data_IF_744759495063
#
_entry.id   IF_744759495063
#
_cell.length_a   1.000
_cell.length_b   1.000
_cell.length_c   1.000
_cell.angle_alpha   90.00
_cell.angle_beta   90.00
_cell.angle_gamma   90.00
#
_symmetry.space_group_name_H-M   'P 1'
#
loop_
_entity.id
_entity.type
_entity.pdbx_description
1 polymer ?
#
# COMPACT_ATOMS: atom_id res chain seq x y z
N UNK A 1 -8.19 -26.22 -11.60
CA UNK A 1 -7.21 -24.52 -10.52
C UNK A 1 -7.26 -23.76 -11.05
N UNK A 2 -7.20 -22.45 -10.57
CA UNK A 2 -6.69 -21.52 -11.52
C UNK A 2 -5.07 -21.31 -11.74
N UNK A 3 -4.81 -20.98 -12.70
CA UNK A 3 -3.40 -20.91 -13.24
C UNK A 3 -2.49 -19.56 -12.73
N UNK A 4 -3.46 -18.56 -12.28
CA UNK A 4 -2.95 -17.24 -11.96
C UNK A 4 -2.15 -17.03 -10.58
N UNK A 5 -2.51 -17.76 -9.44
CA UNK A 5 -1.44 -17.85 -8.11
C UNK A 5 -0.09 -18.72 -8.57
N UNK A 6 0.06 -19.54 -9.61
CA UNK A 6 1.77 -19.75 -10.38
C UNK A 6 2.42 -19.01 -11.19
N UNK A 7 1.42 -17.89 -12.02
CA UNK A 7 2.17 -17.48 -12.77
C UNK A 7 2.51 -16.02 -11.96
N UNK A 8 1.57 -15.63 -11.20
CA UNK A 8 2.01 -14.24 -10.14
C UNK A 8 3.25 -14.93 -9.58
N UNK A 9 3.14 -15.76 -9.19
CA UNK A 9 4.23 -16.32 -8.01
C UNK A 9 5.33 -16.55 -8.93
N UNK A 10 5.60 -17.54 -10.10
CA UNK A 10 6.86 -16.87 -11.08
C UNK A 10 7.22 -15.43 -11.95
N UNK A 11 6.22 -14.45 -11.63
CA UNK A 11 6.54 -13.21 -11.98
C UNK A 11 7.61 -12.95 -10.82
N UNK A 12 6.78 -12.78 -9.76
CA UNK A 12 6.96 -11.93 -8.78
C UNK A 12 8.63 -12.93 -8.26
N UNK A 13 8.98 -14.12 -8.42
CA UNK A 13 10.23 -14.32 -8.15
C UNK A 13 11.11 -14.00 -9.65
N UNK A 14 10.64 -13.77 -10.62
CA UNK A 14 11.57 -13.41 -11.70
C UNK A 14 11.69 -11.30 -11.32
N UNK A 15 10.65 -10.74 -11.05
CA UNK A 15 11.24 -9.40 -10.11
C UNK A 15 11.86 -9.55 -9.43
N UNK A 16 12.06 -10.31 -8.26
CA UNK A 16 12.84 -10.09 -7.10
C UNK A 16 14.47 -10.62 -7.28
N UNK A 17 14.47 -11.89 -8.64
CA UNK A 17 15.90 -12.15 -8.94
C UNK A 17 16.55 -10.61 -9.70
N UNK A 18 15.48 -9.95 -10.52
CA UNK A 18 16.50 -8.68 -10.98
C UNK A 18 16.73 -7.85 -10.01
N UNK A 19 16.09 -7.22 -8.74
CA UNK A 19 15.88 -6.59 -7.73
C UNK A 19 17.48 -7.10 -7.62
N UNK A 20 17.80 -8.16 -7.06
CA UNK A 20 18.76 -9.01 -6.42
C UNK A 20 19.88 -8.96 -7.51
N UNK A 21 19.59 -8.76 -8.70
CA UNK A 21 20.86 -8.51 -9.49
C UNK A 21 21.63 -6.93 -9.50
N UNK A 22 20.82 -6.03 -8.94
CA UNK A 22 21.18 -5.16 -9.15
C UNK A 22 21.50 -4.16 -7.69
N UNK A 23 21.27 -5.08 -6.26
CA UNK A 23 21.45 -4.47 -5.54
C UNK A 23 23.70 -5.06 -5.44
N UNK A 24 24.06 -3.74 -4.47
CA UNK A 24 25.34 -3.74 -4.15
C UNK A 24 25.56 -4.43 -2.85
N UNK A 25 26.70 -4.76 -3.35
CA UNK A 25 27.30 -5.22 -1.46
C UNK A 25 26.51 -4.56 -0.02
N UNK A 26 26.60 -3.56 -0.06
CA UNK A 26 26.29 -3.05 0.70
C UNK A 26 24.73 -2.75 1.10
N UNK A 27 23.62 -3.30 0.14
CA UNK A 27 22.26 -3.52 0.20
C UNK A 27 21.50 -2.67 -0.32
N UNK A 28 22.51 -1.94 -1.24
CA UNK A 28 21.75 -0.56 -2.15
C UNK A 28 21.98 -0.69 -3.76
N UNK A 29 21.07 0.16 -4.01
CA UNK A 29 21.26 0.42 -6.17
C UNK A 29 22.45 1.25 -6.16
N UNK A 30 23.59 1.77 -5.50
CA UNK A 30 24.20 2.70 -6.28
C UNK A 30 23.09 4.42 -6.30
N UNK A 31 22.09 4.12 -5.70
CA UNK A 31 21.47 5.63 -6.21
C UNK A 31 20.94 6.39 -4.54
N UNK A 32 20.88 7.11 -4.70
CA UNK A 32 21.21 8.30 -3.54
C UNK A 32 19.89 8.76 -3.16
N UNK A 33 18.64 7.89 -3.46
CA UNK A 33 17.71 8.51 -3.09
C UNK A 33 16.48 7.30 -2.40
N UNK A 34 15.69 7.69 -1.41
CA UNK A 34 14.95 6.54 -0.77
C UNK A 34 14.01 5.70 -1.75
N UNK A 35 13.44 6.38 -2.84
CA UNK A 35 12.17 6.03 -3.75
C UNK A 35 12.80 4.40 -3.89
N UNK A 36 13.99 4.34 -4.78
CA UNK A 36 14.11 2.67 -5.11
C UNK A 36 14.30 1.66 -4.14
N UNK A 37 14.50 1.99 -2.66
CA UNK A 37 14.81 1.34 -1.74
C UNK A 37 13.84 0.66 -0.85
N UNK A 38 12.94 1.92 -0.15
CA UNK A 38 11.61 1.67 0.77
C UNK A 38 10.99 0.44 0.62
N UNK A 39 10.61 -0.37 -0.40
CA UNK A 39 9.67 -1.48 -1.02
C UNK A 39 10.67 -2.11 -0.69
N UNK A 40 12.41 -2.75 -1.40
CA UNK A 40 12.75 -3.49 -1.55
C UNK A 40 12.78 -4.74 -0.41
N UNK A 41 13.06 -4.46 1.04
CA UNK A 41 13.48 -5.11 2.20
C UNK A 41 12.09 -5.82 2.26
N UNK A 42 11.22 -6.01 2.61
CA UNK A 42 9.61 -6.28 2.21
C UNK A 42 9.33 -7.22 0.63
N UNK A 43 9.86 -6.36 -0.52
CA UNK A 43 9.89 -7.75 -1.20
C UNK A 43 11.21 -8.91 -1.30
N UNK A 44 12.05 -8.12 -1.12
CA UNK A 44 13.23 -9.92 -0.43
C UNK A 44 12.75 -10.27 0.46
N UNK A 45 12.50 -9.89 1.57
CA UNK A 45 11.44 -11.01 3.13
C UNK A 45 10.53 -11.80 1.92
N UNK A 46 9.51 -11.23 1.53
CA UNK A 46 8.49 -12.09 1.20
C UNK A 46 8.74 -13.55 0.15
N UNK A 47 9.97 -12.83 -0.49
CA UNK A 47 10.65 -14.33 -1.61
C UNK A 47 11.10 -14.88 -0.46
N UNK A 48 11.86 -14.97 0.59
CA UNK A 48 12.92 -15.40 1.55
C UNK A 48 14.18 -15.37 1.33
N UNK A 49 14.44 -14.29 1.12
CA UNK A 49 15.84 -13.39 0.98
C UNK A 49 16.03 -12.52 1.71
N UNK A 50 16.30 -13.44 2.87
CA UNK A 50 16.21 -12.98 4.65
C UNK A 50 17.05 -11.50 5.09
N UNK A 51 18.47 -12.41 3.91
CA UNK A 51 20.18 -11.78 4.73
C UNK A 51 20.03 -10.29 3.32
N UNK A 52 19.81 -10.88 2.24
CA UNK A 52 19.88 -9.50 1.88
C UNK A 52 18.36 -8.16 1.81
N UNK A 53 17.18 -8.95 2.57
CA UNK A 53 16.48 -7.76 2.88
C UNK A 53 17.08 -7.20 4.08
N UNK A 54 17.75 -7.82 5.06
CA UNK A 54 18.23 -7.63 6.57
C UNK A 54 19.42 -6.34 5.78
N UNK A 55 20.07 -6.51 4.40
CA UNK A 55 21.17 -5.81 4.67
C UNK A 55 20.52 -4.02 3.41
N UNK A 56 19.37 -4.32 2.93
CA UNK A 56 18.81 -3.75 2.64
C UNK A 56 18.36 -2.58 3.64
N UNK A 57 17.92 -3.24 4.31
CA UNK A 57 16.91 -2.50 5.25
C UNK A 57 17.95 -1.34 6.28
N UNK A 58 19.32 -2.45 6.43
CA UNK A 58 20.24 -1.32 7.29
C UNK A 58 21.13 -0.20 6.30
N UNK A 59 21.14 -0.48 5.29
CA UNK A 59 21.50 0.34 4.54
C UNK A 59 20.72 1.83 3.91
N UNK A 60 18.98 1.16 4.53
CA UNK A 60 18.31 2.44 4.43
C UNK A 60 18.18 3.20 5.88
N UNK A 61 18.46 2.60 7.07
CA UNK A 61 18.40 3.12 8.36
C UNK A 61 19.22 3.96 8.65
N UNK A 62 20.23 3.58 8.26
CA UNK A 62 21.68 4.39 8.19
C UNK A 62 21.99 5.77 8.17
N UNK A 63 20.87 5.80 6.56
CA UNK A 63 21.21 6.66 5.61
C UNK A 63 19.84 7.52 5.58
N UNK A 64 18.95 7.28 5.60
CA UNK A 64 17.33 7.63 5.99
C UNK A 64 16.56 7.87 6.94
N UNK A 65 17.02 7.23 7.65
CA UNK A 65 16.39 7.21 9.17
C UNK A 65 17.04 8.11 10.42
N UNK A 66 16.31 9.12 10.64
CA UNK A 66 16.71 9.80 11.97
C UNK A 66 16.60 9.30 13.26
N UNK A 67 17.37 10.01 14.57
CA UNK A 67 17.15 9.70 15.10
C UNK A 67 15.48 9.62 16.21
N UNK A 68 14.55 10.12 15.73
CA UNK A 68 13.55 10.28 15.75
C UNK A 68 12.21 8.92 14.93
N UNK A 69 13.44 7.70 14.45
CA UNK A 69 12.88 6.90 13.86
C UNK A 69 11.85 7.38 12.69
N UNK A 70 11.83 8.24 11.94
CA UNK A 70 11.25 9.04 10.69
C UNK A 70 12.58 9.10 9.53
N UNK A 71 12.36 8.15 8.68
CA UNK A 71 12.28 8.30 7.00
C UNK A 71 12.27 9.73 6.46
N UNK A 72 13.66 9.89 6.25
CA UNK A 72 13.64 11.51 5.49
C UNK A 72 14.81 11.57 4.04
N UNK A 73 14.11 11.65 3.03
CA UNK A 73 15.37 11.70 1.84
C UNK A 73 15.11 12.92 1.50
N UNK A 74 15.78 14.20 1.55
CA UNK A 74 15.99 15.88 1.07
C UNK A 74 15.67 15.61 -0.18
N UNK A 75 16.03 14.59 -1.37
CA UNK A 75 15.67 14.64 -2.68
C UNK A 75 14.07 14.08 -3.15
N UNK A 76 13.58 13.51 -2.22
CA UNK A 76 12.56 13.16 -2.69
C UNK A 76 11.29 14.09 -2.34
N UNK A 77 11.14 14.97 -3.29
CA UNK A 77 10.14 15.90 -3.86
C UNK A 77 8.63 15.16 -3.47
N UNK A 78 8.66 14.22 -4.09
CA UNK A 78 7.16 13.11 -4.38
C UNK A 78 7.16 12.57 -3.00
N UNK A 79 7.16 13.09 -1.96
CA UNK A 79 7.09 12.26 -0.10
C UNK A 79 6.00 14.16 -0.35
N UNK A 80 6.91 15.21 -0.54
CA UNK A 80 6.31 16.18 0.09
C UNK A 80 5.17 16.58 -0.80
N UNK A 81 4.92 16.13 -1.99
CA UNK A 81 3.68 16.60 -3.08
C UNK A 81 2.45 15.36 -2.75
N UNK A 82 3.10 13.88 -2.26
CA UNK A 82 1.94 13.05 -1.69
C UNK A 82 1.37 13.02 -1.01
N UNK A 83 1.96 14.33 0.25
CA UNK A 83 1.00 14.57 1.37
C UNK A 83 0.62 13.27 2.37
N UNK A 84 2.23 12.38 2.18
CA UNK A 84 1.71 10.83 3.05
C UNK A 84 2.66 10.72 3.30
N UNK A 85 3.45 11.12 4.59
CA UNK A 85 4.97 11.56 4.96
C UNK A 85 5.39 10.13 5.90
N UNK A 86 4.50 9.20 6.22
CA UNK A 86 4.21 7.68 6.33
C UNK A 86 4.49 6.75 5.91
N UNK A 87 4.56 6.68 4.56
CA UNK A 87 3.95 5.82 3.62
C UNK A 87 5.44 5.30 3.73
N UNK A 88 6.04 5.80 3.43
CA UNK A 88 7.44 5.00 3.22
C UNK A 88 7.92 4.22 4.83
N UNK A 89 7.71 5.01 6.17
CA UNK A 89 8.10 4.77 7.20
C UNK A 89 7.34 3.20 7.46
N UNK A 90 5.82 3.05 7.00
CA UNK A 90 4.89 2.12 7.16
C UNK A 90 5.43 0.90 6.59
N UNK A 91 6.44 0.97 5.31
CA UNK A 91 6.55 -0.07 4.04
C UNK A 91 7.98 -0.39 4.83
N UNK A 92 8.56 0.52 5.83
CA UNK A 92 10.16 -0.29 6.26
C UNK A 92 10.04 -1.19 7.68
N UNK A 93 8.57 -0.40 8.37
CA UNK A 93 8.36 -0.81 9.47
C UNK A 93 7.78 -2.31 9.34
N UNK A 94 6.86 -2.44 8.41
CA UNK A 94 6.60 -4.02 7.97
C UNK A 94 7.30 -5.00 7.39
N UNK A 95 8.70 -4.10 6.76
CA UNK A 95 9.49 -5.09 6.03
C UNK A 95 10.64 -5.67 7.57
N UNK A 96 11.08 -4.84 8.24
CA UNK A 96 11.08 -4.88 9.75
C UNK A 96 10.85 -6.29 10.44
N UNK A 97 9.65 -5.55 10.64
CA UNK A 97 8.67 -6.83 11.42
C UNK A 97 9.17 -8.25 10.65
N UNK A 98 9.08 -8.34 9.18
CA UNK A 98 8.78 -9.41 8.55
C UNK A 98 10.10 -9.98 8.81
N UNK A 99 11.27 -9.53 8.50
CA UNK A 99 12.83 -10.23 8.63
C UNK A 99 13.30 -10.22 9.92
N UNK A 100 12.73 -9.80 11.25
CA UNK A 100 13.31 -10.12 12.40
C UNK A 100 14.11 -9.02 13.12
N UNK A 101 14.16 -7.52 12.26
CA UNK A 101 14.72 -6.50 13.00
C UNK A 101 13.49 -5.73 13.98
N UNK A 102 13.56 -6.43 14.90
CA UNK A 102 12.40 -5.75 15.81
C UNK A 102 12.58 -4.19 16.22
N UNK A 103 14.14 -3.86 16.66
CA UNK A 103 14.20 -2.72 17.17
C UNK A 103 13.95 -1.45 15.98
N UNK A 104 13.93 -2.15 14.96
CA UNK A 104 13.92 -1.06 13.61
C UNK A 104 12.28 -0.89 13.41
N UNK A 105 11.63 -2.29 13.46
CA UNK A 105 10.43 -2.18 13.13
C UNK A 105 9.47 -1.47 14.43
N UNK A 106 9.54 -1.85 15.60
CA UNK A 106 9.22 -1.10 16.71
C UNK A 106 9.31 0.60 16.97
N UNK A 107 11.16 0.89 16.14
CA UNK A 107 10.74 2.55 16.22
C UNK A 107 10.13 3.27 15.25
N UNK A 108 10.53 2.41 13.92
CA UNK A 108 9.71 3.50 13.12
C UNK A 108 8.50 3.21 13.25
N UNK A 109 7.41 2.12 13.57
CA UNK A 109 6.19 1.79 13.69
C UNK A 109 5.44 2.53 15.08
N UNK A 110 6.29 2.72 16.14
CA UNK A 110 5.70 3.90 17.04
C UNK A 110 5.84 4.85 16.68
N UNK A 111 6.77 5.68 15.68
CA UNK A 111 6.21 7.03 15.29
C UNK A 111 5.41 7.47 14.18
N UNK A 112 4.97 6.00 13.71
CA UNK A 112 3.66 6.24 12.92
C UNK A 112 2.66 6.31 13.57
N UNK A 113 2.36 5.44 14.93
CA UNK A 113 1.40 5.66 16.00
C UNK A 113 1.47 6.44 16.51
N UNK A 114 2.37 7.47 17.02
CA UNK A 114 2.55 8.81 17.64
C UNK A 114 1.58 9.60 16.94
N UNK A 115 1.36 9.43 15.39
CA UNK A 115 -0.14 10.17 14.49
C UNK A 115 -1.00 9.60 14.60
N UNK A 116 -1.45 8.95 15.20
CA UNK A 116 -2.89 8.14 15.39
C UNK A 116 -3.61 8.92 16.06
N UNK A 117 -5.00 9.63 16.16
CA UNK A 117 -5.63 10.63 17.32
C UNK A 117 -6.81 9.58 17.69
N UNK A 118 -6.10 9.47 18.96
CA UNK A 118 -6.95 8.45 20.11
C UNK A 118 -8.62 8.71 20.12
N UNK A 119 -9.06 9.54 19.64
CA UNK A 119 -10.24 10.45 19.95
C UNK A 119 -11.09 9.46 18.41
N UNK A 120 -10.50 9.78 17.30
CA UNK A 120 -10.96 9.48 15.68
C UNK A 120 -10.34 7.94 15.39
N UNK A 121 -9.13 7.92 15.67
CA UNK A 121 -8.90 6.41 15.66
C UNK A 121 -7.81 6.75 14.12
N UNK A 122 -8.25 7.85 13.52
CA UNK A 122 -7.40 8.35 12.00
C UNK A 122 -5.70 8.46 12.42
N UNK A 123 -4.89 8.58 11.64
CA UNK A 123 -3.35 8.43 11.25
C UNK A 123 -3.38 9.88 10.60
N UNK A 124 -2.58 10.31 10.80
CA UNK A 124 -2.27 12.19 10.11
C UNK A 124 -1.64 11.74 8.98
N UNK A 125 -1.44 11.83 8.06
CA UNK A 125 -0.79 11.90 6.45
C UNK A 125 -0.01 12.91 6.25
N UNK A 126 0.53 13.76 7.68
CA UNK A 126 1.37 14.91 7.24
C UNK A 126 2.49 15.42 8.88
N UNK A 127 3.30 15.41 8.91
CA UNK A 127 4.29 15.82 9.96
C UNK A 127 4.71 17.05 9.58
N UNK A 128 4.20 17.97 10.79
CA UNK A 128 4.82 19.09 10.69
C UNK A 128 3.23 19.96 11.58
N UNK A 129 4.22 21.59 11.62
CA UNK A 129 3.24 22.93 12.83
C UNK A 129 1.95 22.93 10.98
N UNK A 130 1.71 22.83 10.43
CA UNK A 130 1.15 22.85 9.54
C UNK A 130 0.23 21.93 8.70
N UNK A 131 0.49 20.64 9.97
CA UNK A 131 -0.41 19.74 9.27
C UNK A 131 -1.83 20.21 9.64
N UNK A 132 -2.49 20.38 8.56
CA UNK A 132 -3.76 20.32 9.10
C UNK A 132 -4.61 19.10 10.16
N UNK A 133 -5.74 18.98 10.58
CA UNK A 133 -5.75 17.60 11.42
C UNK A 133 -6.62 17.19 10.75
N UNK A 134 -6.06 16.72 9.38
CA UNK A 134 -6.37 16.02 8.87
C UNK A 134 -6.32 14.19 8.79
N UNK A 135 -7.13 13.10 8.86
CA UNK A 135 -6.88 11.85 8.91
C UNK A 135 -7.12 11.28 7.96
N UNK A 136 -6.34 10.26 7.02
CA UNK A 136 -6.88 10.18 5.65
C UNK A 136 -6.79 8.51 5.71
N UNK A 137 -7.68 7.79 4.74
CA UNK A 137 -7.60 6.65 4.11
C UNK A 137 -6.26 6.03 4.41
N UNK A 138 -5.40 6.26 3.31
CA UNK A 138 -4.18 5.95 2.88
C UNK A 138 -3.17 5.49 4.21
N UNK A 139 -2.56 6.71 5.25
CA UNK A 139 -2.26 6.60 6.37
C UNK A 139 -2.80 5.99 7.30
N UNK A 140 -4.32 5.60 7.95
CA UNK A 140 -4.87 4.75 8.78
C UNK A 140 -4.99 3.67 7.80
N UNK A 141 -5.47 3.01 7.07
CA UNK A 141 -5.16 1.65 7.16
C UNK A 141 -3.95 1.38 7.25
N UNK A 142 -3.17 1.80 5.98
CA UNK A 142 -1.65 1.01 6.34
C UNK A 142 -0.99 0.60 7.76
N UNK A 143 -1.21 2.07 8.49
CA UNK A 143 -0.93 2.26 9.93
C UNK A 143 -1.82 0.99 10.71
N UNK A 144 -3.01 0.45 10.26
CA UNK A 144 -3.77 -0.72 11.10
C UNK A 144 -3.42 -2.12 10.89
N UNK A 145 -2.90 -1.93 9.29
CA UNK A 145 -2.59 -3.14 8.20
C UNK A 145 -1.32 -3.37 9.51
N UNK A 146 -0.31 -2.66 9.15
CA UNK A 146 1.37 -2.93 9.90
C UNK A 146 1.36 -3.23 11.40
N UNK A 147 0.02 -2.62 11.92
CA UNK A 147 -0.34 -3.14 13.45
C UNK A 147 -0.58 -4.37 13.61
N UNK A 148 -1.52 -4.99 12.28
CA UNK A 148 -2.51 -6.64 12.58
C UNK A 148 -0.92 -7.57 12.96
N UNK A 149 0.26 -6.93 12.36
CA UNK A 149 1.63 -7.63 12.01
C UNK A 149 2.51 -7.88 13.09
N UNK A 150 3.05 -6.03 14.01
CA UNK A 150 3.46 -6.28 15.21
C UNK A 150 2.39 -6.52 16.27
N UNK A 151 1.41 -6.56 15.99
CA UNK A 151 0.70 -6.93 17.31
C UNK A 151 -0.16 -6.30 17.88
N UNK A 152 0.27 -4.27 17.75
CA UNK A 152 -0.80 -3.68 18.08
C UNK A 152 -2.17 -3.47 18.23
N UNK A 153 -3.14 -4.40 19.02
CA UNK A 153 -4.31 -4.32 19.05
C UNK A 153 -4.83 -3.35 19.27
N UNK A 154 -4.82 -1.96 19.44
CA UNK A 154 -5.08 -0.72 20.11
C UNK A 154 -5.16 0.27 18.89
N UNK A 155 -4.11 0.39 18.31
CA UNK A 155 -3.87 1.16 16.69
C UNK A 155 -5.11 0.15 15.87
N UNK A 156 -5.02 -1.06 16.12
CA UNK A 156 -6.08 -1.83 14.74
C UNK A 156 -7.08 -1.15 14.78
N UNK A 157 -7.78 -1.30 16.58
CA UNK A 157 -9.17 -1.15 16.51
C UNK A 157 -9.44 0.21 16.60
N UNK A 158 -8.87 1.36 16.67
CA UNK A 158 -8.83 2.63 16.30
C UNK A 158 -8.65 3.22 14.73
N UNK A 159 -7.71 2.45 13.69
CA UNK A 159 -7.85 2.50 12.77
C UNK A 159 -9.23 1.39 11.81
N UNK A 160 -9.92 0.75 12.63
CA UNK A 160 -10.76 -0.02 11.99
C UNK A 160 -12.08 1.36 12.48
N UNK A 161 -12.05 1.39 13.73
CA UNK A 161 -13.23 2.50 13.85
C UNK A 161 -13.66 3.26 12.76
N UNK A 162 -12.43 4.27 12.28
CA UNK A 162 -11.72 5.69 11.49
C UNK A 162 -12.89 4.47 10.44
N UNK A 163 -11.78 3.71 9.28
CA UNK A 163 -11.91 3.12 8.64
C UNK A 163 -13.56 3.00 8.11
N UNK A 164 -14.04 2.19 8.99
CA UNK A 164 -15.69 1.93 8.78
C UNK A 164 -16.65 3.21 9.17
N UNK A 165 -16.19 3.87 9.95
CA UNK A 165 -17.30 5.03 9.81
C UNK A 165 -16.76 6.21 8.60
N UNK A 166 -15.49 6.28 7.97
CA UNK A 166 -15.62 6.74 6.38
C UNK A 166 -16.10 6.18 5.45
N UNK A 167 -16.82 4.72 5.00
CA UNK A 167 -17.06 4.27 4.84
C UNK A 167 -18.90 4.44 5.06
N UNK A 168 -18.88 4.97 6.31
CA UNK A 168 -20.52 4.66 6.49
C UNK A 168 -20.92 5.93 6.02
N UNK A 169 -19.92 7.41 6.52
CA UNK A 169 -20.48 8.88 6.08
C UNK A 169 -20.50 9.01 4.25
N UNK A 170 -20.18 8.54 3.73
CA UNK A 170 -20.19 8.71 2.02
C UNK A 170 -21.23 9.31 1.59
N UNK A 171 -20.87 10.31 0.90
CA UNK A 171 -22.72 10.97 0.54
C UNK A 171 -22.38 10.18 -0.88
N UNK A 172 -23.80 11.02 -1.41
CA UNK A 172 -24.32 9.56 -2.92
C UNK A 172 -22.68 9.88 -3.51
N UNK A 173 -22.88 8.62 -4.00
CA UNK A 173 -21.50 7.95 -5.02
C UNK A 173 -21.49 8.44 -6.02
N UNK A 174 -22.19 9.72 -6.72
CA UNK A 174 -21.94 10.31 -7.98
C UNK A 174 -21.02 11.27 -7.79
N UNK A 175 -20.44 11.56 -6.67
CA UNK A 175 -19.44 12.84 -6.16
C UNK A 175 -18.55 11.96 -6.10
N UNK A 176 -18.19 10.82 -6.05
CA UNK A 176 -16.62 9.71 -5.98
C UNK A 176 -16.53 9.41 -4.89
N UNK A 177 -15.26 8.97 -4.00
CA UNK A 177 -15.32 8.39 -2.44
C UNK A 177 -14.29 9.15 -1.70
N UNK A 178 -14.63 10.23 -0.78
CA UNK A 178 -13.94 11.38 0.21
C UNK A 178 -12.68 10.37 0.84
N UNK A 179 -11.60 10.55 0.90
CA UNK A 179 -10.73 9.78 1.52
C UNK A 179 -10.23 10.26 3.11
N UNK A 180 -10.95 11.38 3.68
CA UNK A 180 -9.89 12.52 4.49
C UNK A 180 -11.04 12.53 5.49
N UNK A 181 -10.66 12.73 7.23
CA UNK A 181 -11.65 13.58 7.85
C UNK A 181 -10.98 14.50 8.89
N UNK A 182 -11.35 15.48 9.34
CA UNK A 182 -10.98 16.37 10.18
C UNK A 182 -10.67 16.07 11.37
N UNK A 183 -10.29 17.10 12.55
CA UNK A 183 -10.20 16.65 14.13
C UNK A 183 -11.07 17.07 14.47
N UNK A 184 -12.46 17.28 14.00
CA UNK A 184 -13.51 16.86 14.60
C UNK A 184 -14.13 15.53 14.75
N UNK A 185 -13.79 14.68 13.30
CA UNK A 185 -13.88 13.72 12.61
C UNK A 185 -15.21 13.65 11.51
N UNK A 186 -15.35 14.87 11.29
CA UNK A 186 -15.87 15.51 10.29
C UNK A 186 -15.85 15.14 8.69
N UNK A 187 -16.26 14.35 7.40
CA UNK A 187 -16.04 14.11 6.38
C UNK A 187 -15.45 15.26 5.39
N UNK A 188 -14.34 15.40 4.97
CA UNK A 188 -13.71 16.41 4.26
C UNK A 188 -14.55 16.62 2.97
N UNK A 189 -15.03 17.06 2.67
CA UNK A 189 -16.08 17.80 1.20
C UNK A 189 -15.86 18.63 0.53
N UNK A 190 -14.70 19.52 1.22
CA UNK A 190 -14.74 20.63 0.57
C UNK A 190 -12.91 20.91 0.83
N UNK A 191 -12.45 21.22 -0.61
CA UNK A 191 -11.40 21.14 -0.75
C UNK A 191 -10.20 21.93 -2.07
N UNK A 192 -9.00 22.93 -1.54
CA UNK A 192 -9.02 23.33 -3.03
C UNK A 192 -8.22 22.18 -3.96
N UNK A 193 -8.65 22.70 -5.74
CA UNK A 193 -8.98 21.62 -6.96
C UNK A 193 -7.47 21.27 -6.76
N UNK A 194 -6.71 22.32 -6.62
CA UNK A 194 -5.49 21.19 -7.01
C UNK A 194 -4.93 20.13 -5.95
N UNK A 195 -6.02 20.00 -4.70
CA UNK A 195 -5.32 18.88 -3.55
C UNK A 195 -6.61 17.75 -4.03
N UNK A 196 -7.70 18.11 -4.67
CA UNK A 196 -8.52 17.11 -5.13
C UNK A 196 -8.00 15.74 -5.33
N UNK A 197 -6.89 15.13 -5.88
CA UNK A 197 -6.34 14.24 -6.34
C UNK A 197 -5.94 13.17 -4.53
N UNK A 198 -5.64 14.50 -3.76
CA UNK A 198 -5.61 13.48 -2.06
C UNK A 198 -6.97 13.41 -1.43
N UNK A 199 -7.94 14.11 -1.62
CA UNK A 199 -9.01 14.12 -0.81
C UNK A 199 -10.35 13.43 -1.65
N UNK A 200 -9.92 12.94 -2.49
CA UNK A 200 -11.36 12.19 -3.36
C UNK A 200 -10.71 11.27 -4.23
N UNK A 201 -11.33 9.82 -4.30
CA UNK A 201 -11.18 8.78 -5.56
C UNK A 201 -12.37 9.31 -6.42
N UNK A 202 -12.53 9.98 -7.56
CA UNK A 202 -13.66 10.27 -8.76
C UNK A 202 -13.88 9.04 -9.54
N UNK A 203 -13.97 8.90 -10.47
CA UNK A 203 -14.67 8.15 -11.40
C UNK A 203 -13.54 9.10 -12.77
N UNK A 204 -13.01 7.53 -13.75
CA UNK A 204 -11.98 8.29 -14.26
C UNK A 204 -12.34 8.82 -15.47
N UNK A 205 -13.57 9.12 -15.49
CA UNK A 205 -14.48 10.40 -16.63
C UNK A 205 -14.39 11.58 -15.84
N UNK A 206 -14.18 11.94 -14.56
CA UNK A 206 -14.20 12.87 -14.19
C UNK A 206 -12.74 13.34 -13.36
N UNK A 207 -11.46 12.62 -12.94
CA UNK A 207 -10.71 12.51 -12.54
C UNK A 207 -9.36 12.04 -13.43
N UNK A 208 -8.27 12.62 -12.85
CA UNK A 208 -7.15 12.02 -14.22
C UNK A 208 -6.37 11.84 -13.35
N UNK A 209 -5.78 10.32 -13.07
CA UNK A 209 -4.98 9.60 -11.87
C UNK A 209 -5.45 9.48 -10.60
N UNK A 210 -6.73 8.85 -10.35
CA UNK A 210 -6.92 9.04 -9.32
C UNK A 210 -6.12 7.88 -7.82
N UNK A 211 -6.35 8.51 -6.96
CA UNK A 211 -5.75 7.37 -5.63
C UNK A 211 -6.56 6.08 -5.30
N UNK A 212 -6.66 5.38 -6.76
CA UNK A 212 -7.40 4.17 -6.53
C UNK A 212 -6.57 3.20 -5.11
N UNK A 213 -5.49 3.33 -4.77
CA UNK A 213 -5.14 2.45 -3.76
C UNK A 213 -5.81 2.64 -2.76
N UNK A 214 -6.52 4.03 -2.19
CA UNK A 214 -6.46 4.31 -0.91
C UNK A 214 -7.93 3.44 -0.45
N UNK A 215 -8.32 3.50 -1.48
CA UNK A 215 -9.99 1.83 -1.36
C UNK A 215 -9.35 0.85 -1.55
N UNK A 216 -8.16 0.27 -2.45
CA UNK A 216 -7.69 -0.98 -2.08
C UNK A 216 -7.12 -1.37 -0.65
N UNK A 217 -6.52 -0.15 -0.23
CA UNK A 217 -5.53 -0.16 1.11
C UNK A 217 -6.98 -0.46 1.99
N UNK A 218 -8.56 0.37 1.99
CA UNK A 218 -9.71 0.17 3.44
C UNK A 218 -10.11 -1.10 3.31
N UNK A 219 -10.28 -1.48 2.14
CA UNK A 219 -10.65 -3.06 1.62
C UNK A 219 -9.67 -3.88 1.92
N UNK A 220 -8.52 -4.03 2.01
CA UNK A 220 -7.26 -5.24 1.79
C UNK A 220 -7.09 -5.34 3.92
N UNK A 221 -7.27 -3.47 4.39
CA UNK A 221 -7.16 -3.76 6.29
C UNK A 221 -8.40 -4.38 6.28
N UNK A 222 -9.04 -4.35 6.43
CA UNK A 222 -10.35 -4.81 7.08
C UNK A 222 -10.78 -6.12 6.97
N UNK A 223 -10.61 -6.64 5.64
CA UNK A 223 -10.63 -8.18 5.23
C UNK A 223 -9.48 -8.41 6.19
N UNK A 224 -8.26 -7.87 6.36
CA UNK A 224 -6.72 -8.69 7.34
C UNK A 224 -7.74 -8.75 8.29
N UNK A 225 -8.39 -7.56 9.09
CA UNK A 225 -8.74 -7.21 10.59
C UNK A 225 -9.92 -8.42 10.94
N UNK A 226 -10.72 -8.66 9.82
CA UNK A 226 -11.22 -9.89 9.88
C UNK A 226 -11.05 -10.83 10.21
N UNK A 227 -10.08 -10.98 9.43
CA UNK A 227 -9.64 -12.82 9.29
C UNK A 227 -8.75 -13.45 10.71
N UNK A 228 -8.45 -11.76 11.00
CA UNK A 228 -7.30 -12.02 12.59
C UNK A 228 -8.10 -12.25 13.69
N UNK A 229 -9.52 -11.49 13.46
CA UNK A 229 -10.28 -11.04 14.79
C UNK A 229 -11.75 -11.79 14.80
N UNK A 230 -12.18 -11.69 13.49
CA UNK A 230 -13.52 -12.34 12.97
C UNK A 230 -14.66 -11.27 13.21
N UNK A 231 -14.39 -10.09 13.83
CA UNK A 231 -15.20 -8.77 13.99
C UNK A 231 -16.23 -9.02 12.47
N UNK A 232 -17.36 -8.94 12.34
CA UNK A 232 -18.30 -8.99 11.12
C UNK A 232 -18.44 -7.70 10.88
N UNK A 233 -18.57 -6.47 11.23
CA UNK A 233 -18.44 -5.35 10.84
C UNK A 233 -17.39 -5.25 9.79
N UNK A 234 -16.03 -5.35 10.12
CA UNK A 234 -14.89 -5.87 9.39
C UNK A 234 -15.26 -6.29 7.53
N UNK A 235 -15.87 -7.20 7.77
CA UNK A 235 -16.32 -8.24 6.76
C UNK A 235 -17.06 -7.22 5.96
N UNK A 236 -18.08 -6.98 6.76
CA UNK A 236 -19.17 -5.87 6.02
C UNK A 236 -18.75 -4.48 5.54
N UNK A 237 -17.73 -4.23 6.02
CA UNK A 237 -17.28 -2.59 5.51
C UNK A 237 -15.99 -2.97 4.31
N UNK A 238 -15.29 -4.49 4.29
CA UNK A 238 -14.65 -4.60 2.97
C UNK A 238 -15.25 -4.80 2.20
N UNK A 239 -16.51 -5.67 2.14
CA UNK A 239 -17.53 -5.51 0.69
C UNK A 239 -17.63 -4.21 0.62
N UNK A 240 -18.28 -3.16 1.33
CA UNK A 240 -18.15 -1.80 0.97
C UNK A 240 -17.45 -1.39 0.30
N UNK A 241 -16.20 -1.15 0.60
CA UNK A 241 -14.89 -1.06 -0.04
C UNK A 241 -15.13 -1.52 -1.69
N UNK A 242 -14.77 -2.73 -1.45
CA UNK A 242 -14.69 -3.95 -2.55
C UNK A 242 -16.02 -3.14 -3.99
N UNK A 243 -17.34 -2.51 -3.58
CA UNK A 243 -18.38 -2.34 -4.46
C UNK A 243 -17.69 -1.04 -4.54
N UNK A 244 -17.24 0.18 -4.01
CA UNK A 244 -16.66 1.01 -4.51
C UNK A 244 -15.29 1.05 -5.71
N UNK A 245 -14.59 -0.05 -5.57
CA UNK A 245 -13.41 -0.33 -6.00
C UNK A 245 -13.72 -0.98 -7.79
N UNK A 246 -14.90 -1.77 -7.67
CA UNK A 246 -16.14 -2.67 -9.00
C UNK A 246 -16.58 -1.47 -9.59
N UNK A 247 -17.15 -0.28 -8.78
CA UNK A 247 -17.94 1.06 -9.79
C UNK A 247 -16.88 1.74 -10.50
N UNK A 248 -15.64 1.56 -10.30
CA UNK A 248 -14.31 2.63 -10.90
C UNK A 248 -14.37 2.35 -12.37
N UNK A 249 -14.75 0.89 -12.48
CA UNK A 249 -14.58 -0.47 -14.18
C UNK A 249 -13.32 -0.73 -14.38
N UNK A 250 -12.73 -1.13 -15.63
CA UNK A 250 -11.42 -1.30 -15.85
C UNK A 250 -10.15 -0.08 -15.73
N UNK A 251 -10.94 1.08 -15.08
CA UNK A 251 -9.75 1.93 -15.47
C UNK A 251 -9.32 1.73 -13.88
N UNK A 252 -9.59 1.23 -13.16
CA UNK A 252 -8.92 0.89 -11.56
C UNK A 252 -7.75 -0.18 -11.94
N UNK A 253 -8.38 -1.52 -13.03
CA UNK A 253 -7.87 -2.57 -12.81
C UNK A 253 -6.40 -2.21 -13.57
N UNK A 254 -6.33 -1.11 -14.65
CA UNK A 254 -5.53 -0.71 -15.88
C UNK A 254 -4.29 0.32 -14.65
N UNK A 255 -4.97 0.46 -14.03
CA UNK A 255 -3.79 1.68 -13.40
C UNK A 255 -2.64 0.82 -12.81
N UNK A 256 -1.73 1.62 -12.43
CA UNK A 256 -0.40 0.92 -11.83
C UNK A 256 -0.12 0.41 -10.36
N UNK A 257 -1.35 1.22 -9.53
CA UNK A 257 -1.99 1.17 -8.46
C UNK A 257 -2.39 -0.33 -7.99
N UNK A 258 -2.74 -0.70 -8.97
CA UNK A 258 -3.87 -2.00 -8.61
C UNK A 258 -3.55 -3.48 -8.39
N UNK A 259 -1.84 -3.33 -8.20
CA UNK A 259 -1.43 -4.62 -7.04
C UNK A 259 -2.02 -5.26 -5.74
N UNK A 260 -2.42 -3.39 -5.02
CA UNK A 260 -3.19 -3.83 -3.89
C UNK A 260 -4.49 -3.87 -4.02
N UNK A 261 -5.11 -3.37 -4.85
CA UNK A 261 -6.33 -3.89 -4.89
C UNK A 261 -6.52 -5.32 -5.39
N UNK A 262 -5.78 -5.69 -5.88
CA UNK A 262 -5.77 -7.50 -6.78
C UNK A 262 -5.99 -7.89 -5.23
N UNK A 263 -5.20 -8.27 -4.24
CA UNK A 263 -4.63 -8.47 -3.17
C UNK A 263 -5.65 -8.47 -2.16
N UNK A 264 -5.88 -7.08 -1.99
CA UNK A 264 -7.24 -7.22 -1.36
C UNK A 264 -8.64 -8.00 -1.48
N UNK A 265 -8.69 -8.23 -3.11
CA UNK A 265 -10.02 -8.77 -3.67
C UNK A 265 -9.43 -9.88 -3.37
N UNK A 266 -8.28 -10.62 -3.66
CA UNK A 266 -8.19 -12.46 -3.20
C UNK A 266 -8.01 -12.34 -1.85
N UNK A 267 -8.11 -11.38 -0.88
CA UNK A 267 -8.13 -11.53 0.60
C UNK A 267 -9.59 -11.85 0.72
N UNK A 268 -10.37 -11.10 0.73
CA UNK A 268 -12.28 -10.17 0.37
C UNK A 268 -12.47 -11.83 -0.13
N UNK A 269 -12.27 -12.66 -1.22
CA UNK A 269 -12.66 -13.88 -1.83
C UNK A 269 -12.57 -14.71 -0.49
N UNK A 270 -11.23 -14.98 -0.14
CA UNK A 270 -11.22 -15.55 0.71
C UNK A 270 -11.41 -15.94 2.27
N UNK A 271 -11.86 -14.76 2.60
CA UNK A 271 -12.74 -14.90 4.17
C UNK A 271 -14.33 -14.70 3.29
N UNK A 272 -14.84 -14.50 2.40
CA UNK A 272 -16.41 -14.47 1.94
C UNK A 272 -16.81 -15.16 1.37
N UNK A 273 -15.92 -15.68 0.30
CA UNK A 273 -16.00 -16.43 -0.91
C UNK A 273 -17.05 -15.94 -2.14
N UNK A 274 -17.03 -14.84 -2.21
CA UNK A 274 -17.98 -14.54 -3.52
C UNK A 274 -16.86 -14.11 -4.66
N UNK A 275 -16.81 -15.23 -4.98
CA UNK A 275 -16.39 -15.69 -6.53
C UNK A 275 -16.27 -14.39 -7.71
N UNK A 276 -16.88 -12.91 -7.56
CA UNK A 276 -16.53 -11.72 -8.16
C UNK A 276 -15.20 -11.17 -7.89
N UNK A 277 -15.01 -11.19 -6.36
CA UNK A 277 -13.38 -10.79 -5.77
C UNK A 277 -12.77 -11.74 -6.52
N UNK A 278 -12.70 -12.80 -6.67
CA UNK A 278 -11.97 -13.46 -7.05
C UNK A 278 -11.22 -12.95 -8.75
N UNK A 279 -12.09 -12.67 -9.08
CA UNK A 279 -12.56 -12.53 -10.75
C UNK A 279 -11.43 -11.10 -10.87
N UNK A 280 -11.88 -10.26 -10.15
CA UNK A 280 -11.50 -8.98 -9.89
C UNK A 280 -10.02 -9.03 -9.31
N UNK A 281 -9.40 -9.53 -8.30
CA UNK A 281 -8.43 -10.09 -8.15
C UNK A 281 -7.29 -10.50 -9.13
N UNK A 282 -7.92 -11.78 -10.43
CA UNK A 282 -7.04 -12.06 -11.42
C UNK A 282 -7.18 -10.80 -12.52
N UNK A 283 -7.77 -10.55 -12.34
CA UNK A 283 -7.41 -9.56 -13.57
C UNK A 283 -6.96 -8.13 -13.59
N UNK A 284 -6.46 -7.70 -11.89
CA UNK A 284 -5.61 -7.18 -11.39
C UNK A 284 -4.33 -7.44 -11.46
N UNK A 285 -4.11 -8.80 -11.58
CA UNK A 285 -2.97 -9.97 -11.46
C UNK A 285 -2.59 -9.62 -12.92
N UNK A 286 -3.62 -9.98 -13.64
CA UNK A 286 -3.70 -9.72 -15.20
C UNK A 286 -2.85 -8.78 -16.11
N UNK A 287 -3.40 -7.61 -15.44
CA UNK A 287 -2.83 -6.60 -15.77
C UNK A 287 -0.57 -6.33 -15.37
N UNK A 288 -0.98 -6.97 -13.92
CA UNK A 288 1.07 -6.72 -13.50
C UNK A 288 1.63 -7.49 -14.69
N UNK A 289 0.98 -9.01 -15.09
CA UNK A 289 1.87 -9.61 -15.81
C UNK A 289 1.58 -9.27 -17.13
N UNK A 290 0.89 -8.45 -17.52
CA UNK A 290 1.32 -7.80 -19.02
C UNK A 290 2.47 -6.80 -18.95
N UNK A 291 2.58 -5.95 -17.84
CA UNK A 291 3.27 -4.81 -17.67
C UNK A 291 4.80 -5.56 -17.47
N UNK A 292 4.96 -6.76 -16.91
CA UNK A 292 6.61 -7.64 -17.13
C UNK A 292 6.90 -7.39 -18.10
N UNK A 293 8.36 -6.99 -18.05
CA UNK A 293 9.42 -6.88 -19.06
C UNK A 293 9.67 -8.38 -18.97
N UNK A 294 10.80 -8.46 -20.02
CA UNK A 294 11.54 -10.03 -20.22
C UNK A 294 12.73 -10.21 -19.22
N UNK A 295 13.12 -9.07 -18.67
CA UNK A 295 14.55 -9.14 -17.77
C UNK A 295 13.64 -9.41 -16.75
N UNK A 296 12.14 -9.84 -16.17
CA UNK A 296 11.63 -9.42 -14.91
C UNK A 296 11.47 -7.94 -14.18
N UNK A 297 11.64 -6.82 -14.39
CA UNK A 297 11.36 -5.62 -14.39
C UNK A 297 10.26 -5.23 -14.51
N UNK A 298 9.68 -4.13 -13.93
CA UNK A 298 8.46 -3.45 -14.70
C UNK A 298 8.43 -2.41 -15.29
N UNK A 299 7.63 -1.95 -16.20
CA UNK A 299 7.47 -1.16 -16.86
C UNK A 299 5.61 -0.49 -16.70
N UNK A 300 5.65 0.98 -16.20
CA UNK A 300 4.23 1.88 -16.18
C UNK A 300 3.92 2.32 -17.31
N UNK A 301 2.90 1.88 -18.35
CA UNK A 301 2.63 2.67 -18.97
C UNK A 301 1.35 3.28 -19.23
N UNK A 302 1.17 3.67 -17.68
CA UNK A 302 -0.12 4.74 -17.35
C UNK A 302 0.61 6.18 -16.44
N UNK A 303 2.18 5.85 -16.50
CA UNK A 303 3.41 7.15 -16.02
C UNK A 303 4.05 7.44 -17.43
N UNK A 304 4.35 6.13 -18.00
CA UNK A 304 5.41 6.75 -19.21
C UNK A 304 4.98 6.22 -20.80
N UNK A 305 5.28 7.41 -21.60
CA UNK A 305 4.97 6.42 -22.85
C UNK A 305 5.78 5.37 -23.61
N UNK A 306 6.95 5.60 -22.83
CA UNK A 306 8.14 4.27 -23.50
C UNK A 306 8.74 4.19 -22.23
N UNK A 307 9.56 3.11 -22.30
CA UNK A 307 10.26 2.60 -21.51
C UNK A 307 11.46 3.43 -21.11
N UNK A 308 12.05 3.89 -21.95
CA UNK A 308 13.52 4.88 -21.99
C UNK A 308 12.87 6.02 -21.24
N UNK A 309 11.90 6.36 -21.16
CA UNK A 309 11.41 7.60 -20.38
C UNK A 309 11.39 7.31 -18.85
N UNK A 310 11.06 6.02 -18.71
CA UNK A 310 11.07 5.59 -17.04
C UNK A 310 12.51 5.87 -16.31
N UNK A 311 12.36 6.60 -15.45
CA UNK A 311 13.67 6.75 -14.80
C UNK A 311 14.05 5.27 -14.30
N UNK A 312 15.06 4.81 -13.83
CA UNK A 312 15.91 3.91 -13.08
C UNK A 312 15.31 3.75 -12.05
N UNK A 313 15.70 4.54 -10.65
CA UNK A 313 14.39 4.40 -9.55
C UNK A 313 13.39 4.19 -9.61
N UNK A 314 12.80 4.57 -10.62
CA UNK A 314 10.72 4.00 -10.37
C UNK A 314 10.60 2.87 -11.11
N UNK A 315 11.72 2.21 -11.71
CA UNK A 315 12.00 0.87 -12.27
C UNK A 315 11.94 0.20 -11.19
N UNK A 316 12.96 0.46 -9.85
CA UNK A 316 13.32 -0.23 -8.85
C UNK A 316 12.21 -0.43 -7.79
N UNK A 317 11.80 0.81 -7.76
CA UNK A 317 10.44 0.92 -6.76
C UNK A 317 9.40 0.41 -7.08
N UNK A 318 8.85 0.44 -8.55
CA UNK A 318 7.52 -0.22 -8.92
C UNK A 318 8.16 -1.79 -9.14
N UNK A 319 9.17 -2.50 -9.37
CA UNK A 319 9.41 -3.89 -9.66
C UNK A 319 9.64 -4.68 -8.14
N UNK A 320 10.35 -3.68 -7.05
CA UNK A 320 9.92 -4.18 -5.75
C UNK A 320 7.98 -4.57 -5.40
N UNK A 321 7.43 -3.09 -5.64
CA UNK A 321 6.09 -2.70 -5.27
C UNK A 321 5.40 -4.37 -5.96
N UNK A 322 5.56 -4.65 -7.08
CA UNK A 322 4.78 -5.03 -8.09
C UNK A 322 4.89 -6.71 -7.71
N UNK A 323 6.36 -7.10 -7.60
CA UNK A 323 7.09 -8.38 -6.97
C UNK A 323 6.26 -8.91 -5.73
N UNK A 324 6.25 -7.85 -4.99
CA UNK A 324 5.11 -8.32 -2.93
C UNK A 324 4.34 -8.55 -3.84
N UNK A 325 3.24 -7.61 -4.50
CA UNK A 325 1.73 -7.93 -5.03
C UNK A 325 1.11 -9.21 -4.82
N UNK A 326 2.28 -9.29 -6.21
CA UNK A 326 1.98 -10.45 -6.76
C UNK A 326 2.30 -11.67 -5.99
N UNK A 327 3.12 -11.84 -5.40
CA UNK A 327 3.42 -12.56 -3.66
C UNK A 327 2.37 -12.66 -2.96
N UNK A 328 1.89 -11.53 -2.15
CA UNK A 328 0.80 -11.61 -1.63
C UNK A 328 -0.73 -12.26 -1.94
N UNK A 329 -0.92 -11.72 -3.47
CA UNK A 329 -1.89 -12.25 -4.00
C UNK A 329 -2.03 -13.96 -3.75
N UNK A 330 -0.57 -14.57 -4.53
CA UNK A 330 -0.36 -15.90 -4.82
C UNK A 330 -0.56 -16.72 -3.46
N UNK A 331 0.21 -16.16 -2.78
CA UNK A 331 0.13 -17.13 -1.35
C UNK A 331 -1.37 -17.34 -0.53
N UNK A 332 -2.28 -15.64 -0.92
CA UNK A 332 -3.76 -16.06 -0.46
C UNK A 332 -4.38 -16.87 -1.32
N UNK A 333 -4.27 -17.21 -2.13
CA UNK A 333 -5.64 -17.75 -3.38
C UNK A 333 -4.25 -19.29 -3.07
N UNK A 334 -3.43 -19.66 -2.29
CA UNK A 334 -2.68 -21.01 -2.17
C UNK A 334 -3.52 -21.56 -1.02
N UNK A 335 -3.78 -20.22 0.03
CA UNK A 335 -3.51 -21.17 1.46
C UNK A 335 -5.13 -21.64 1.25
N UNK A 336 -5.30 -22.39 1.35
CA UNK A 336 -5.74 -23.53 1.75
C UNK A 336 -7.42 -22.73 2.88
N UNK A 337 -8.37 -22.80 2.83
CA UNK A 337 -9.47 -21.98 3.30
C UNK A 337 -9.86 -23.48 4.42
#
# INVERSE_FOLDING_TARGET
MSVYPDQARKASDAGVQWLRGNLTEEGGYGIPALLPHYKTPMALAAAGFLDEARASLSWITERYVGPDWHARDPQDAAAASRQCDLYEDLWLAWGAQKIGMLRESHGIYSRCRDLQDPATGGVRSRIGPDSANFYDLRSTALTGLVGLIVGDEQAVAGAVEFTLRLIADQPDQSQGFFLVRDGNGDLVTSFPEEDARLFVVGFAEQQADPLYYALGLGLTFLAAAYEQGGVRACLTGAFRYAEQCMARTDAILRHHYTGKIGWGMALLYRVGGHSEHRVMAEQAVSHLLRTQLDSGAWWIPTLYRTLEEQPRAVTLDRTAEHSLWLRLFSDTMRAEG
#
